data_IF_646340703658
#
_entry.id   IF_646340703658
#
_cell.length_a   1.000
_cell.length_b   1.000
_cell.length_c   1.000
_cell.angle_alpha   90.00
_cell.angle_beta   90.00
_cell.angle_gamma   90.00
#
_symmetry.space_group_name_H-M   'P 1'
#
loop_
_entity.id
_entity.type
_entity.pdbx_description
1 polymer ?
#
# COMPACT_ATOMS: atom_id res chain seq x y z
N UNK A 1 10.93 -26.67 -25.02
CA UNK A 1 11.25 -26.97 -23.93
C UNK A 1 11.39 -26.05 -23.05
N UNK A 2 9.93 -26.13 -22.19
CA UNK A 2 10.09 -24.71 -21.19
C UNK A 2 10.70 -25.42 -19.80
N UNK A 3 11.80 -24.42 -19.56
CA UNK A 3 12.93 -24.73 -18.42
C UNK A 3 11.86 -24.66 -17.04
N UNK A 4 11.38 -25.33 -16.62
CA UNK A 4 11.38 -25.71 -14.87
C UNK A 4 12.36 -24.46 -14.34
N UNK A 5 11.88 -23.20 -14.29
CA UNK A 5 12.65 -22.47 -13.01
C UNK A 5 12.63 -22.77 -11.69
N UNK A 6 12.13 -23.98 -11.31
CA UNK A 6 12.20 -24.45 -10.02
C UNK A 6 13.30 -24.84 -9.29
N UNK A 7 14.31 -25.00 -10.01
CA UNK A 7 15.80 -25.54 -9.47
C UNK A 7 17.01 -24.83 -8.88
N UNK A 8 16.39 -23.13 -8.64
CA UNK A 8 17.57 -22.61 -8.48
C UNK A 8 17.44 -22.79 -6.75
N UNK A 9 18.78 -23.11 -6.19
CA UNK A 9 18.61 -23.22 -5.06
C UNK A 9 20.11 -21.91 -4.38
N UNK A 10 18.92 -20.92 -3.24
CA UNK A 10 19.75 -19.81 -3.04
C UNK A 10 20.24 -19.87 -1.65
N UNK A 11 21.22 -19.31 -1.03
CA UNK A 11 22.18 -19.11 0.30
C UNK A 11 21.43 -18.44 1.17
N UNK A 12 20.65 -18.75 2.26
CA UNK A 12 20.05 -17.72 2.73
C UNK A 12 21.34 -17.50 4.32
N UNK A 13 20.84 -17.12 5.16
CA UNK A 13 21.63 -16.90 6.09
C UNK A 13 21.68 -17.79 7.62
N UNK A 14 20.58 -18.50 7.59
CA UNK A 14 20.08 -19.85 8.16
C UNK A 14 20.54 -21.30 7.53
N UNK A 15 20.95 -21.14 6.04
CA UNK A 15 20.63 -22.48 5.14
C UNK A 15 20.18 -22.24 3.57
N UNK A 16 20.38 -23.15 3.11
CA UNK A 16 19.67 -23.35 1.92
C UNK A 16 18.20 -23.07 1.64
N UNK A 17 17.84 -22.32 0.73
CA UNK A 17 15.89 -22.25 0.39
C UNK A 17 16.08 -22.06 -1.37
N UNK A 18 14.89 -22.45 -1.32
CA UNK A 18 14.27 -22.53 -2.79
C UNK A 18 13.12 -21.43 -2.90
N UNK A 19 12.79 -20.86 -4.33
CA UNK A 19 11.95 -20.30 -4.63
C UNK A 19 11.12 -21.32 -5.30
N UNK A 20 9.68 -21.32 -4.63
CA UNK A 20 8.95 -22.18 -5.45
C UNK A 20 7.73 -21.47 -6.42
N UNK A 21 7.20 -22.27 -7.08
CA UNK A 21 6.02 -21.65 -8.05
C UNK A 21 5.01 -20.87 -7.44
N UNK A 22 4.52 -21.52 -5.84
CA UNK A 22 3.39 -20.62 -5.24
C UNK A 22 4.21 -18.88 -4.80
N UNK A 23 5.37 -19.27 -4.30
CA UNK A 23 6.54 -18.12 -3.70
C UNK A 23 6.13 -16.98 -4.97
N UNK A 24 6.33 -17.09 -6.55
CA UNK A 24 6.51 -16.59 -7.16
C UNK A 24 5.13 -15.94 -7.53
N UNK A 25 4.14 -16.67 -8.03
CA UNK A 25 2.72 -16.47 -7.72
C UNK A 25 2.10 -15.50 -6.65
N UNK A 26 2.72 -15.78 -5.12
CA UNK A 26 2.42 -14.50 -4.40
C UNK A 26 3.27 -13.61 -4.86
N UNK A 27 4.03 -13.05 -4.86
CA UNK A 27 4.61 -11.88 -5.12
C UNK A 27 4.15 -11.41 -6.96
N UNK A 28 3.60 -12.17 -7.67
CA UNK A 28 2.94 -11.72 -8.63
C UNK A 28 1.54 -10.85 -8.57
N UNK A 29 1.23 -11.43 -7.57
CA UNK A 29 -0.59 -10.85 -7.07
C UNK A 29 -0.23 -10.00 -6.07
N UNK A 30 0.64 -10.10 -5.19
CA UNK A 30 1.59 -8.36 -4.36
C UNK A 30 1.88 -7.16 -5.57
N UNK A 31 2.98 -7.58 -6.34
CA UNK A 31 2.78 -6.47 -7.87
C UNK A 31 1.34 -6.13 -8.13
N UNK A 32 0.71 -7.00 -8.70
CA UNK A 32 -0.42 -6.18 -9.46
C UNK A 32 -1.90 -5.77 -8.28
N UNK A 33 -1.87 -6.46 -7.01
CA UNK A 33 -2.32 -5.44 -5.98
C UNK A 33 -1.95 -4.07 -6.17
N UNK A 34 -0.42 -3.90 -5.73
CA UNK A 34 0.18 -2.40 -5.76
C UNK A 34 0.08 -2.07 -6.96
N UNK A 35 -0.04 -2.48 -7.63
CA UNK A 35 -0.34 -1.32 -9.29
C UNK A 35 -1.56 -0.71 -9.45
N UNK A 36 -2.88 -2.14 -9.20
CA UNK A 36 -4.14 -1.42 -8.85
C UNK A 36 -4.30 -0.32 -7.91
N UNK A 37 -3.92 -0.71 -6.72
CA UNK A 37 -3.84 0.43 -5.51
C UNK A 37 -2.96 1.84 -6.38
N UNK A 38 -2.29 2.04 -6.87
CA UNK A 38 -1.29 2.74 -7.17
C UNK A 38 -2.10 3.63 -8.29
N UNK A 39 -2.68 3.01 -9.09
CA UNK A 39 -3.67 3.21 -10.18
C UNK A 39 -5.04 3.78 -9.48
N UNK A 40 -5.31 3.01 -8.80
CA UNK A 40 -6.48 3.61 -8.27
C UNK A 40 -6.59 4.89 -7.47
N UNK A 41 -5.33 5.41 -6.58
CA UNK A 41 -5.57 6.48 -6.10
C UNK A 41 -4.84 7.72 -6.78
N UNK A 42 -4.17 7.53 -8.20
CA UNK A 42 -3.85 8.51 -8.93
C UNK A 42 -5.12 9.04 -9.71
N UNK A 43 -5.73 7.96 -10.39
CA UNK A 43 -7.24 8.22 -11.10
C UNK A 43 -7.72 9.08 -9.88
N UNK A 44 -8.35 8.43 -8.64
CA UNK A 44 -8.63 9.59 -8.04
C UNK A 44 -8.45 10.90 -7.49
N UNK A 45 -7.27 10.88 -7.34
CA UNK A 45 -6.45 12.28 -7.31
C UNK A 45 -6.26 13.08 -8.42
N UNK A 46 -6.23 12.62 -9.87
CA UNK A 46 -6.67 13.26 -11.28
C UNK A 46 -8.05 13.63 -11.41
N UNK A 47 -8.76 13.19 -10.89
CA UNK A 47 -10.22 12.84 -10.99
C UNK A 47 -10.71 14.18 -10.28
N UNK A 48 -10.34 14.01 -8.82
CA UNK A 48 -10.54 15.28 -7.91
C UNK A 48 -10.07 16.54 -8.27
N UNK A 49 -8.68 16.54 -8.94
CA UNK A 49 -8.46 17.98 -9.07
C UNK A 49 -8.88 18.29 -10.86
N UNK A 50 -9.35 17.59 -11.19
CA UNK A 50 -9.82 17.81 -12.83
C UNK A 50 -11.10 18.59 -13.02
N UNK A 51 -11.91 17.39 -12.31
CA UNK A 51 -13.36 17.68 -12.95
C UNK A 51 -13.99 17.99 -10.92
N UNK A 52 -13.82 19.04 -10.46
CA UNK A 52 -14.28 19.66 -9.24
C UNK A 52 -15.79 19.46 -9.19
N UNK A 53 -16.40 19.34 -8.26
CA UNK A 53 -17.69 19.10 -8.38
C UNK A 53 -18.53 18.10 -8.50
N UNK A 54 -17.75 17.05 -8.85
CA UNK A 54 -18.37 15.14 -9.35
C UNK A 54 -17.22 14.32 -8.30
N UNK A 55 -17.73 13.87 -7.31
CA UNK A 55 -16.62 12.98 -6.32
C UNK A 55 -16.74 11.41 -6.44
N UNK A 56 -18.33 11.17 -6.48
CA UNK A 56 -18.61 9.77 -7.08
C UNK A 56 -17.72 8.73 -7.57
N UNK A 57 -17.28 8.97 -8.44
CA UNK A 57 -16.06 8.04 -9.08
C UNK A 57 -14.38 8.41 -8.46
N UNK A 58 -14.38 9.29 -7.51
CA UNK A 58 -13.48 9.41 -6.64
C UNK A 58 -13.69 7.99 -5.54
N UNK A 59 -14.83 8.07 -5.37
CA UNK A 59 -15.50 6.75 -4.05
C UNK A 59 -14.91 5.56 -4.83
N UNK A 60 -15.11 5.24 -6.38
CA UNK A 60 -14.95 4.21 -7.09
C UNK A 60 -13.58 3.62 -7.12
N UNK A 61 -12.32 4.22 -7.48
CA UNK A 61 -11.28 4.73 -7.30
C UNK A 61 -10.75 4.22 -5.93
N UNK A 62 -11.46 5.22 -5.06
CA UNK A 62 -10.81 4.23 -3.73
C UNK A 62 -11.00 3.00 -3.13
N UNK A 63 -12.12 2.74 -3.44
CA UNK A 63 -12.74 1.06 -3.77
C UNK A 63 -11.65 0.13 -4.18
N UNK A 64 -11.42 0.69 -5.41
CA UNK A 64 -9.89 -0.16 -5.94
C UNK A 64 -8.93 -0.15 -5.16
N UNK A 65 -8.74 0.95 -5.05
CA UNK A 65 -7.53 1.68 -4.66
C UNK A 65 -7.29 0.13 -2.61
N UNK A 66 -8.29 0.49 -2.09
CA UNK A 66 -8.25 -0.46 -1.08
C UNK A 66 -8.33 -1.95 -1.65
N UNK A 67 -9.23 -2.66 -2.62
CA UNK A 67 -9.12 -3.90 -2.73
C UNK A 67 -7.31 -4.17 -3.45
N UNK A 68 -6.83 -3.33 -4.20
CA UNK A 68 -5.48 -3.64 -4.39
C UNK A 68 -4.44 -3.55 -3.61
N UNK A 69 -5.11 -2.45 -2.48
CA UNK A 69 -3.77 -2.55 -1.33
C UNK A 69 -4.46 -3.85 -0.30
N UNK A 70 -5.21 -4.57 -0.33
CA UNK A 70 -5.87 -5.52 0.24
C UNK A 70 -5.36 -6.60 -0.52
N UNK A 71 -5.64 -7.30 -1.47
CA UNK A 71 -4.50 -8.07 -2.29
C UNK A 71 -3.25 -7.91 -2.48
N UNK A 72 -2.42 -6.81 -2.05
CA UNK A 72 -0.87 -6.59 -1.72
C UNK A 72 -0.43 -7.10 -1.03
N UNK A 73 -1.56 -6.84 0.12
CA UNK A 73 -0.83 -6.94 2.25
C UNK A 73 -1.52 -8.73 2.25
N UNK A 74 -1.74 -9.29 1.44
CA UNK A 74 -2.44 -10.78 1.43
C UNK A 74 -1.30 -11.60 1.12
N UNK A 75 -0.65 -11.29 0.04
CA UNK A 75 0.29 -12.02 -0.72
C UNK A 75 2.09 -11.36 -0.60
N UNK A 76 2.17 -10.17 0.35
CA UNK A 76 3.42 -9.77 0.26
C UNK A 76 4.03 -10.81 1.52
N UNK A 77 5.32 -10.96 1.06
CA UNK A 77 6.15 -11.45 2.42
C UNK A 77 7.39 -10.45 2.93
N UNK A 78 6.24 -10.41 4.20
CA UNK A 78 7.15 -9.81 5.53
C UNK A 78 7.74 -10.99 6.70
N UNK A 79 8.62 -10.21 6.79
CA UNK A 79 9.87 -11.13 7.85
C UNK A 79 9.09 -11.16 9.48
N UNK A 80 8.62 -9.53 9.45
CA UNK A 80 8.31 -9.20 10.60
C UNK A 80 6.76 -9.68 11.04
N UNK A 81 6.35 -10.73 11.48
CA UNK A 81 4.96 -11.63 11.68
C UNK A 81 4.05 -10.46 12.21
N UNK A 82 4.26 -10.28 13.45
CA UNK A 82 3.81 -8.69 14.28
C UNK A 82 3.27 -7.70 13.34
N UNK A 83 4.45 -7.10 13.04
CA UNK A 83 4.22 -6.09 11.83
C UNK A 83 3.07 -6.51 10.53
N UNK A 84 3.45 -7.65 10.03
CA UNK A 84 2.70 -7.87 8.57
C UNK A 84 1.06 -8.04 9.40
N UNK A 85 0.61 -8.76 10.41
CA UNK A 85 -0.61 -8.54 11.29
C UNK A 85 -1.38 -7.21 11.07
N UNK A 86 -0.30 -6.02 11.99
CA UNK A 86 -0.32 -5.20 12.45
C UNK A 86 -1.03 -3.97 11.08
N UNK A 87 -0.29 -4.61 9.87
CA UNK A 87 -0.75 -3.90 8.72
C UNK A 87 -2.39 -4.23 7.96
N UNK A 88 -2.30 -6.08 7.93
CA UNK A 88 -3.82 -6.52 7.71
C UNK A 88 -4.76 -5.93 8.40
N UNK A 89 -4.35 -5.69 9.91
CA UNK A 89 -5.39 -4.88 10.66
C UNK A 89 -5.89 -3.79 10.64
N UNK A 90 -4.68 -2.89 10.40
CA UNK A 90 -4.90 -1.68 9.91
C UNK A 90 -5.77 -1.37 8.73
N UNK A 91 -5.87 -2.19 7.49
CA UNK A 91 -6.01 -2.55 6.42
C UNK A 91 -7.46 -2.06 6.28
N UNK A 92 -7.87 -3.73 7.22
CA UNK A 92 -8.98 -4.10 7.83
C UNK A 92 -10.15 -2.94 8.45
N UNK A 93 -9.80 -2.96 9.44
CA UNK A 93 -9.82 -1.48 10.29
C UNK A 93 -10.24 -0.15 9.48
N UNK A 94 -9.58 0.59 8.02
CA UNK A 94 -10.06 1.20 7.61
C UNK A 94 -10.89 0.66 6.60
N UNK A 95 -10.63 -0.49 5.99
CA UNK A 95 -11.37 -0.19 4.89
C UNK A 95 -13.29 -0.79 5.29
N UNK A 96 -12.97 -1.15 6.59
CA UNK A 96 -14.82 -1.80 7.52
C UNK A 96 -15.29 0.21 7.65
N UNK A 97 -14.18 0.99 8.22
CA UNK A 97 -15.12 2.47 8.35
C UNK A 97 -15.07 3.09 6.94
N UNK A 98 -14.93 2.74 6.06
CA UNK A 98 -14.76 3.83 4.86
C UNK A 98 -16.05 3.07 4.17
N UNK A 99 -16.53 1.65 4.32
CA UNK A 99 -17.74 0.81 3.76
C UNK A 99 -18.50 1.18 4.67
N UNK A 100 -18.59 1.57 5.98
CA UNK A 100 -19.53 1.98 6.94
C UNK A 100 -19.65 3.50 6.07
N UNK A 101 -19.27 4.27 6.59
CA UNK A 101 -19.38 5.57 5.99
C UNK A 101 -20.00 5.64 4.76
N UNK A 102 -19.27 4.73 3.28
CA UNK A 102 -20.19 4.79 2.43
C UNK A 102 -21.30 4.54 2.28
N UNK A 103 -22.03 3.91 2.99
CA UNK A 103 -23.01 3.11 3.17
C UNK A 103 -24.27 4.42 3.82
N UNK A 104 -23.56 4.85 4.62
CA UNK A 104 -24.28 5.87 5.55
C UNK A 104 -24.40 7.42 5.70
N UNK A 105 -23.41 7.73 4.57
CA UNK A 105 -23.36 8.97 4.23
C UNK A 105 -23.83 8.71 2.79
N UNK A 106 -24.51 9.87 2.89
CA UNK A 106 -25.68 10.58 1.30
C UNK A 106 -24.56 11.08 0.43
N UNK A 107 -23.17 11.62 0.91
CA UNK A 107 -21.90 12.18 0.10
C UNK A 107 -21.32 11.50 -0.49
N UNK A 108 -20.46 11.77 -1.34
CA UNK A 108 -19.56 10.57 -1.74
C UNK A 108 -18.54 10.63 -0.83
N UNK A 109 -17.60 9.67 -0.33
CA UNK A 109 -16.57 9.31 0.59
C UNK A 109 -15.64 10.38 0.58
N UNK A 110 -15.12 11.09 0.13
CA UNK A 110 -13.88 11.56 -0.40
C UNK A 110 -14.75 12.92 0.31
N UNK A 111 -16.09 13.37 -0.26
CA UNK A 111 -15.69 14.79 0.00
C UNK A 111 -16.80 14.68 1.86
N UNK A 112 -17.24 13.82 2.24
CA UNK A 112 -17.35 13.40 3.97
C UNK A 112 -16.18 13.55 4.51
N UNK A 113 -15.28 12.71 4.03
CA UNK A 113 -13.82 12.54 4.86
C UNK A 113 -12.94 13.92 4.66
N UNK A 114 -13.51 15.07 3.73
CA UNK A 114 -12.63 16.03 3.68
C UNK A 114 -13.57 17.30 4.70
N UNK A 115 -14.76 17.00 4.76
CA UNK A 115 -15.62 17.83 5.53
C UNK A 115 -15.83 17.34 6.94
N UNK A 116 -15.36 16.44 7.57
CA UNK A 116 -15.64 15.77 9.08
C UNK A 116 -13.65 14.60 8.88
N UNK A 117 -13.07 16.14 8.83
CA UNK A 117 -11.53 15.34 8.87
C UNK A 117 -11.57 13.91 10.27
N UNK A 118 -12.04 14.18 11.79
CA UNK A 118 -13.02 13.35 12.63
C UNK A 118 -12.68 11.85 11.94
N UNK A 119 -13.23 11.70 10.95
CA UNK A 119 -13.47 10.38 10.12
C UNK A 119 -12.23 9.73 9.61
N UNK A 120 -11.08 10.67 9.68
CA UNK A 120 -10.00 10.23 9.97
C UNK A 120 -9.12 8.84 10.49
N UNK A 121 -9.77 9.14 11.86
CA UNK A 121 -9.55 8.01 13.18
C UNK A 121 -10.09 6.38 12.44
N UNK A 122 -10.84 6.53 11.50
CA UNK A 122 -11.13 5.19 10.65
C UNK A 122 -10.21 5.19 9.39
N UNK A 123 -10.73 5.50 8.55
CA UNK A 123 -10.38 5.83 7.35
C UNK A 123 -9.04 5.92 7.06
N UNK A 124 -8.29 6.71 8.21
CA UNK A 124 -7.10 6.66 8.35
C UNK A 124 -6.03 5.45 8.63
N UNK A 125 -6.66 4.21 9.17
CA UNK A 125 -6.10 3.26 8.95
C UNK A 125 -5.81 2.41 7.76
N UNK A 126 -6.61 3.00 6.63
CA UNK A 126 -6.09 2.69 5.40
C UNK A 126 -4.60 2.70 4.94
N UNK A 127 -4.51 4.38 5.25
CA UNK A 127 -3.10 4.75 5.03
C UNK A 127 -2.09 4.26 5.74
N UNK A 128 -2.09 4.41 7.08
CA UNK A 128 -1.26 3.60 7.86
C UNK A 128 -0.67 2.15 7.63
N UNK A 129 -1.67 1.43 6.89
CA UNK A 129 -0.92 0.18 6.66
C UNK A 129 -0.31 0.56 5.61
N UNK A 130 -0.74 1.34 4.46
CA UNK A 130 -0.09 1.44 3.35
C UNK A 130 1.64 2.15 3.72
N UNK A 131 1.38 2.83 4.52
CA UNK A 131 2.72 3.78 5.10
C UNK A 131 3.70 2.82 5.75
N UNK A 132 3.15 1.25 6.07
CA UNK A 132 3.76 0.54 6.54
C UNK A 132 4.44 -0.65 5.36
N UNK A 133 3.67 -0.33 4.31
CA UNK A 133 4.49 -0.80 3.24
C UNK A 133 5.73 -0.07 2.78
N UNK A 134 5.52 1.16 2.83
CA UNK A 134 6.36 2.39 2.14
C UNK A 134 7.85 1.93 3.32
N UNK A 135 7.63 1.99 4.16
CA UNK A 135 8.65 2.00 5.46
C UNK A 135 9.45 0.62 4.98
N UNK A 136 8.43 -0.37 5.12
CA UNK A 136 9.02 -2.13 4.41
C UNK A 136 10.12 -1.54 3.77
N UNK A 137 9.89 -1.46 2.53
CA UNK A 137 10.24 -1.45 0.78
C UNK A 137 11.56 -0.16 1.25
N UNK A 138 11.34 0.78 2.15
CA UNK A 138 12.69 1.83 2.49
C UNK A 138 13.30 1.17 3.18
N UNK A 139 13.48 0.27 4.05
CA UNK A 139 14.07 -0.38 4.85
C UNK A 139 14.50 -1.43 3.46
N UNK A 140 14.24 -2.36 3.21
CA UNK A 140 14.73 -3.70 2.26
C UNK A 140 15.80 -2.91 1.09
N UNK A 141 15.01 -1.99 0.43
CA UNK A 141 15.43 -1.54 -0.97
C UNK A 141 16.31 0.04 -1.06
N UNK A 142 15.94 0.56 0.45
CA UNK A 142 16.48 2.04 0.04
C UNK A 142 16.14 3.00 -0.56
N UNK A 143 15.17 2.79 -1.02
CA UNK A 143 14.87 3.62 -2.43
C UNK A 143 14.32 5.03 -2.02
N UNK A 144 14.24 5.94 -2.59
CA UNK A 144 13.76 7.09 -2.22
C UNK A 144 12.48 7.96 -2.06
N UNK A 145 11.78 7.18 -3.20
CA UNK A 145 10.25 7.46 -3.54
C UNK A 145 9.38 6.82 -1.93
N UNK A 146 10.09 5.48 -1.62
CA UNK A 146 9.26 5.13 -0.36
C UNK A 146 10.00 5.82 0.95
N UNK A 147 11.20 6.01 1.10
CA UNK A 147 11.56 7.14 1.78
C UNK A 147 10.95 8.32 2.48
N UNK A 148 10.47 9.10 0.84
CA UNK A 148 9.72 10.04 0.84
C UNK A 148 8.29 10.34 1.02
N UNK A 149 7.76 9.06 0.86
CA UNK A 149 6.31 8.23 1.19
C UNK A 149 6.16 8.28 2.40
N UNK A 150 7.43 7.75 3.16
CA UNK A 150 6.83 6.79 4.41
C UNK A 150 6.21 8.12 5.27
N UNK A 151 6.94 9.19 5.32
CA UNK A 151 6.74 10.46 6.43
C UNK A 151 5.78 11.64 5.49
N UNK A 152 5.56 11.54 4.53
CA UNK A 152 4.69 12.26 2.96
C UNK A 152 3.09 11.70 3.93
N UNK A 153 2.61 10.53 3.87
CA UNK A 153 1.49 10.37 3.89
C UNK A 153 1.00 10.93 5.55
N UNK A 154 1.74 10.14 6.60
CA UNK A 154 1.09 10.78 7.85
C UNK A 154 1.30 12.39 7.89
N UNK A 155 2.31 12.78 7.46
CA UNK A 155 2.12 14.53 8.01
C UNK A 155 0.89 14.91 7.04
N UNK A 156 0.76 14.63 5.77
CA UNK A 156 -0.52 15.25 5.31
C UNK A 156 -1.84 14.79 5.91
N UNK A 157 -1.85 13.50 6.53
CA UNK A 157 -3.61 13.35 7.12
C UNK A 157 -3.54 13.93 8.51
N UNK A 158 -2.15 13.77 9.40
CA UNK A 158 -2.13 14.39 10.90
C UNK A 158 -2.70 15.78 10.80
N UNK A 159 -1.87 16.39 9.86
CA UNK A 159 -1.59 17.76 9.12
C UNK A 159 -3.20 17.91 9.10
N UNK A 160 -4.12 18.09 8.20
CA UNK A 160 -5.13 17.60 7.59
C UNK A 160 -6.24 17.28 9.11
N UNK A 161 -5.47 16.71 9.60
CA UNK A 161 -7.36 16.66 10.85
C UNK A 161 -6.75 17.56 12.15
N UNK A 162 -5.46 17.66 12.25
CA UNK A 162 -5.30 19.22 13.02
C UNK A 162 -5.76 20.38 12.17
N UNK A 163 -5.87 20.36 11.02
CA UNK A 163 -6.28 21.87 10.45
C UNK A 163 -5.22 22.67 10.46
N UNK A 164 -4.02 22.50 10.45
CA UNK A 164 -2.65 23.07 10.39
C UNK A 164 -1.82 23.25 9.17
N UNK A 165 -2.51 22.69 7.83
CA UNK A 165 -2.47 22.57 6.46
C UNK A 165 -3.01 23.21 5.85
N UNK A 166 -2.49 24.04 5.49
CA UNK A 166 -2.78 24.99 4.14
C UNK A 166 -3.35 23.96 2.75
N UNK A 167 -4.77 24.82 2.07
CA UNK A 167 -5.22 23.70 1.58
C UNK A 167 -4.24 23.30 -0.27
N UNK A 168 -3.73 24.60 -0.56
CA UNK A 168 -2.36 23.98 -1.37
C UNK A 168 -1.58 23.55 -1.37
N UNK A 169 -0.56 23.47 -0.04
CA UNK A 169 -0.20 22.77 0.31
C UNK A 169 -0.65 21.31 0.35
N UNK A 170 -1.75 21.14 1.28
CA UNK A 170 -2.46 19.54 1.32
C UNK A 170 -2.64 18.98 -0.67
N UNK A 171 -2.65 19.72 -1.42
CA UNK A 171 -3.06 19.62 -2.79
C UNK A 171 -1.38 19.12 -3.73
N UNK A 172 -0.52 19.98 -2.69
CA UNK A 172 0.93 19.75 -3.56
C UNK A 172 1.09 18.07 -2.94
N UNK A 173 0.80 17.84 -1.46
CA UNK A 173 1.31 16.68 -0.88
C UNK A 173 0.68 15.75 -1.53
N UNK A 174 -0.90 15.49 -1.89
CA UNK A 174 -1.72 14.85 -2.47
C UNK A 174 -1.14 14.19 -4.24
N UNK A 175 -0.54 15.14 -4.43
CA UNK A 175 0.25 15.08 -6.19
C UNK A 175 1.52 14.59 -6.08
N UNK A 176 2.00 14.91 -5.06
CA UNK A 176 3.19 14.19 -5.10
C UNK A 176 3.34 12.68 -4.61
N UNK A 177 2.45 12.27 -3.49
CA UNK A 177 1.98 11.13 -3.35
C UNK A 177 1.90 10.48 -4.13
N UNK A 178 0.32 10.92 -5.42
CA UNK A 178 0.09 10.14 -6.04
C UNK A 178 1.20 9.67 -7.51
N UNK A 179 2.34 10.70 -7.67
CA UNK A 179 3.03 10.48 -8.53
C UNK A 179 4.32 9.28 -8.59
N UNK A 180 4.70 9.41 -6.47
CA UNK A 180 5.69 9.01 -6.08
C UNK A 180 5.34 7.40 -6.25
N UNK A 181 3.86 7.57 -5.80
CA UNK A 181 3.33 5.82 -5.22
C UNK A 181 3.21 5.39 -6.94
N UNK A 182 2.67 5.96 -8.33
CA UNK A 182 3.22 5.04 -9.29
C UNK A 182 4.42 4.49 -9.72
N UNK A 183 5.15 5.77 -9.46
CA UNK A 183 7.16 5.15 -9.82
C UNK A 183 7.24 4.09 -8.96
N UNK A 184 6.92 3.57 -7.64
CA UNK A 184 6.91 2.54 -6.74
C UNK A 184 6.69 1.72 -7.19
N UNK A 185 5.35 1.66 -7.90
CA UNK A 185 4.68 0.35 -8.53
C UNK A 185 5.38 0.09 -9.76
N UNK A 186 5.26 1.01 -10.24
CA UNK A 186 5.58 0.94 -11.87
C UNK A 186 7.60 -0.56 -11.31
N UNK A 187 8.21 0.36 -10.64
CA UNK A 187 9.60 0.00 -10.20
C UNK A 187 9.26 -1.77 -9.70
N UNK A 188 8.43 -2.19 -9.04
CA UNK A 188 8.06 -3.19 -8.79
C UNK A 188 8.09 -4.35 -10.04
N UNK A 189 7.58 -3.82 -10.95
CA UNK A 189 7.81 -4.67 -12.26
C UNK A 189 9.23 -5.14 -12.53
N UNK A 190 9.74 -4.13 -12.52
CA UNK A 190 11.10 -4.79 -13.21
C UNK A 190 12.39 -5.00 -11.78
N UNK A 191 11.79 -5.27 -10.69
CA UNK A 191 12.38 -6.22 -9.71
C UNK A 191 12.23 -7.39 -9.94
N UNK A 192 13.48 -8.15 -9.30
CA UNK A 192 14.01 -9.69 -9.53
C UNK A 192 12.65 -10.52 -8.79
N UNK A 193 11.66 -11.25 -8.62
CA UNK A 193 11.16 -12.23 -8.10
C UNK A 193 11.82 -12.35 -6.62
N UNK A 194 12.74 -12.93 -6.30
CA UNK A 194 13.01 -13.28 -5.43
C UNK A 194 13.50 -12.65 -4.38
N UNK A 195 13.60 -11.44 -4.68
CA UNK A 195 13.95 -9.99 -3.72
C UNK A 195 12.56 -9.45 -3.16
N UNK A 196 11.13 -10.17 -3.87
CA UNK A 196 10.35 -9.19 -2.57
C UNK A 196 10.22 -10.51 -1.89
N UNK A 197 10.70 -11.49 -2.21
CA UNK A 197 10.62 -12.95 -1.35
C UNK A 197 10.88 -13.16 0.31
N UNK A 198 12.24 -12.41 -0.36
CA UNK A 198 13.29 -12.60 0.82
C UNK A 198 13.91 -14.08 0.88
N UNK A 199 15.07 -14.18 2.13
CA UNK A 199 16.01 -15.14 2.33
C UNK A 199 14.65 -15.95 3.25
N UNK A 200 14.09 -17.12 2.75
CA UNK A 200 13.77 -18.19 3.78
C UNK A 200 14.06 -18.61 5.03
N UNK A 201 15.45 -18.68 4.75
CA UNK A 201 15.72 -19.75 5.79
C UNK A 201 15.87 -18.80 7.30
N UNK A 202 15.42 -17.34 7.38
CA UNK A 202 14.74 -16.55 8.23
C UNK A 202 13.46 -17.32 8.65
N UNK A 203 12.95 -17.08 7.96
CA UNK A 203 11.45 -17.73 8.05
C UNK A 203 11.20 -18.56 8.79
N UNK A 204 12.40 -19.49 8.65
CA UNK A 204 12.27 -21.15 8.83
C UNK A 204 12.43 -21.23 10.34
N UNK A 205 13.95 -20.34 10.65
CA UNK A 205 14.43 -19.81 12.08
C UNK A 205 13.61 -18.95 13.37
N UNK A 206 13.03 -18.27 12.33
CA UNK A 206 11.78 -17.34 13.35
C UNK A 206 10.50 -18.08 13.77
N UNK A 207 10.14 -19.35 13.03
CA UNK A 207 9.23 -19.93 13.58
C UNK A 207 9.41 -20.92 14.32
N UNK A 208 10.61 -21.09 14.96
CA UNK A 208 11.32 -22.90 15.58
C UNK A 208 12.19 -21.63 16.91
N UNK A 209 11.94 -20.83 17.23
CA UNK A 209 12.93 -19.82 17.84
C UNK A 209 11.46 -18.98 19.38
#
# INVERSE_FOLDING_TARGET
MISSSSDRVYQGQFGEFRVTDSDRFGVILYRLGLAIAALGFALGTGYAILIPGSLSLVTVFYALFCLGLGLSLLTIHIYLIPLHRLLQIFWGVGAIASLVLSIESRDPLALFVYEHPISLLGVGFIFASLTGIYFKEAFCFDRLETKLLTPLVPILLLGHLAGILPIGVEKGFVITWSILFLIFAARKFFQPIPNDIGDKSVFEHLKHS
#
